data_IF_288828292618
#
_entry.id   IF_288828292618
#
_cell.length_a   1.000
_cell.length_b   1.000
_cell.length_c   1.000
_cell.angle_alpha   90.00
_cell.angle_beta   90.00
_cell.angle_gamma   90.00
#
_symmetry.space_group_name_H-M   'P 1'
#
loop_
_entity.id
_entity.type
_entity.pdbx_description
1 polymer ?
#
# COMPACT_ATOMS: atom_id res chain seq x y z
N UNK A 1 29.96 -33.32 35.55
CA UNK A 1 29.51 -33.51 35.19
C UNK A 1 29.51 -35.18 34.98
N UNK A 2 30.52 -35.77 35.36
CA UNK A 2 30.62 -37.24 35.08
C UNK A 2 29.70 -38.06 36.32
N UNK A 3 29.74 -37.52 37.52
CA UNK A 3 29.41 -37.62 39.05
C UNK A 3 27.67 -37.72 38.69
N UNK A 4 27.05 -36.70 38.43
CA UNK A 4 25.67 -36.69 37.70
C UNK A 4 25.28 -38.07 36.80
N UNK A 5 25.74 -38.27 36.03
CA UNK A 5 25.52 -38.98 34.83
C UNK A 5 25.57 -40.47 35.27
N UNK A 6 26.74 -40.73 36.38
CA UNK A 6 26.70 -41.90 37.30
C UNK A 6 25.45 -42.18 38.16
N UNK A 7 25.01 -41.07 39.08
CA UNK A 7 23.98 -41.54 39.55
C UNK A 7 22.79 -41.48 39.20
N UNK A 8 22.59 -40.87 37.90
CA UNK A 8 21.46 -40.99 36.93
C UNK A 8 20.95 -42.67 36.47
N UNK A 9 22.40 -42.97 36.00
CA UNK A 9 22.54 -44.24 35.90
C UNK A 9 22.38 -45.30 36.87
N UNK A 10 22.55 -45.10 37.74
CA UNK A 10 22.15 -45.72 39.17
C UNK A 10 20.93 -46.17 39.23
N UNK A 11 19.98 -44.92 38.98
CA UNK A 11 18.81 -44.40 39.15
C UNK A 11 17.89 -45.33 37.67
N UNK A 12 18.66 -45.81 36.55
CA UNK A 12 18.36 -46.37 35.28
C UNK A 12 18.35 -45.71 33.99
N UNK A 13 18.37 -44.30 34.18
CA UNK A 13 18.84 -43.59 33.08
C UNK A 13 20.09 -43.48 32.19
N UNK A 14 19.92 -43.79 30.75
CA UNK A 14 21.18 -43.87 29.97
C UNK A 14 21.53 -42.42 29.90
N UNK A 15 22.29 -42.01 30.95
CA UNK A 15 22.82 -40.58 30.92
C UNK A 15 24.50 -40.75 31.04
N UNK A 16 24.44 -40.25 29.68
CA UNK A 16 26.15 -39.57 29.76
C UNK A 16 26.31 -38.13 29.99
N UNK A 17 28.04 -38.14 29.71
CA UNK A 17 28.56 -36.62 30.19
C UNK A 17 27.75 -35.82 29.09
N UNK A 18 27.82 -36.25 27.53
CA UNK A 18 27.00 -35.59 26.61
C UNK A 18 25.54 -35.46 26.99
N UNK A 19 24.84 -36.07 27.40
CA UNK A 19 23.41 -36.05 27.68
C UNK A 19 23.39 -34.57 28.95
N UNK A 20 24.04 -34.73 29.93
CA UNK A 20 24.12 -33.48 31.03
C UNK A 20 24.57 -32.36 30.27
N UNK A 21 25.38 -32.54 29.59
CA UNK A 21 25.66 -30.74 28.77
C UNK A 21 24.26 -30.71 28.22
N UNK A 22 24.01 -31.35 27.06
CA UNK A 22 22.97 -31.17 26.21
C UNK A 22 21.42 -30.74 27.30
N UNK A 23 21.51 -31.14 28.07
CA UNK A 23 20.59 -30.82 28.95
C UNK A 23 20.86 -29.25 29.60
N UNK A 24 21.85 -29.29 30.13
CA UNK A 24 22.97 -27.68 30.72
C UNK A 24 22.72 -26.79 29.67
N UNK A 25 22.37 -26.96 28.37
CA UNK A 25 22.55 -25.90 27.08
C UNK A 25 21.14 -25.82 26.53
N UNK A 26 20.20 -27.07 26.86
CA UNK A 26 18.72 -26.59 26.42
C UNK A 26 18.77 -27.24 25.51
N UNK A 27 19.75 -27.61 24.52
CA UNK A 27 19.56 -28.62 23.34
C UNK A 27 18.69 -29.99 23.81
N UNK A 28 18.58 -30.85 24.99
CA UNK A 28 17.62 -31.54 24.99
C UNK A 28 17.15 -31.30 26.82
N UNK A 29 15.33 -31.81 26.18
CA UNK A 29 14.64 -31.46 27.31
C UNK A 29 14.80 -32.45 27.99
N UNK A 30 14.41 -32.22 29.66
CA UNK A 30 14.20 -33.36 30.63
C UNK A 30 12.79 -33.76 30.82
N UNK A 31 12.82 -34.80 30.74
CA UNK A 31 11.26 -35.68 31.17
C UNK A 31 10.85 -35.51 32.57
N UNK A 32 9.75 -35.83 32.56
CA UNK A 32 9.63 -35.12 33.91
C UNK A 32 10.20 -36.17 35.49
N UNK A 33 9.77 -38.05 35.15
CA UNK A 33 10.84 -38.72 35.61
C UNK A 33 11.85 -38.25 35.56
N UNK A 34 12.83 -38.41 34.62
CA UNK A 34 14.20 -37.73 34.80
C UNK A 34 14.36 -36.56 35.64
N UNK A 35 13.64 -35.77 35.65
CA UNK A 35 13.66 -34.15 36.19
C UNK A 35 13.30 -34.44 37.86
N UNK A 36 12.73 -35.06 38.53
CA UNK A 36 12.13 -36.13 40.16
C UNK A 36 13.39 -36.59 40.18
N UNK A 37 14.06 -37.40 39.80
CA UNK A 37 15.19 -38.02 40.20
C UNK A 37 16.75 -37.88 39.79
N UNK A 38 16.51 -36.04 39.17
CA UNK A 38 17.58 -35.22 39.25
C UNK A 38 17.87 -34.83 40.13
N UNK A 39 16.01 -33.51 40.81
CA UNK A 39 15.89 -33.52 41.75
C UNK A 39 16.77 -33.83 43.32
N UNK A 40 16.87 -34.68 43.17
CA UNK A 40 16.69 -36.00 44.64
C UNK A 40 18.76 -36.20 44.25
N UNK A 41 19.10 -36.14 43.05
CA UNK A 41 20.62 -36.45 42.88
C UNK A 41 21.01 -35.10 43.12
N UNK A 42 20.55 -33.95 43.06
CA UNK A 42 21.30 -32.35 43.76
C UNK A 42 20.95 -32.05 45.08
N UNK A 43 20.26 -32.79 45.66
CA UNK A 43 19.38 -32.66 47.01
C UNK A 43 18.88 -31.53 47.18
N UNK A 44 17.83 -31.46 46.25
CA UNK A 44 16.64 -30.59 45.68
C UNK A 44 15.06 -31.22 45.95
N UNK A 45 14.59 -30.59 47.06
CA UNK A 45 12.97 -30.42 47.15
C UNK A 45 12.54 -31.25 45.05
N UNK A 46 11.92 -31.95 44.77
CA UNK A 46 11.68 -32.55 44.04
C UNK A 46 9.92 -31.70 43.80
N UNK A 47 9.24 -31.77 44.30
CA UNK A 47 7.80 -30.96 44.16
C UNK A 47 8.50 -29.36 43.90
N UNK A 48 9.59 -28.82 44.42
CA UNK A 48 10.07 -27.63 44.36
C UNK A 48 10.44 -26.87 42.60
N UNK A 49 11.67 -28.26 42.60
CA UNK A 49 12.15 -27.96 41.07
C UNK A 49 11.04 -27.88 40.14
N UNK A 50 10.27 -29.36 39.82
CA UNK A 50 8.95 -29.41 39.15
C UNK A 50 8.25 -28.23 39.31
N UNK A 51 7.80 -27.41 40.13
CA UNK A 51 6.82 -26.32 40.48
C UNK A 51 7.61 -25.51 39.69
N UNK A 52 8.78 -25.38 39.47
CA UNK A 52 10.14 -23.86 38.94
C UNK A 52 10.03 -24.05 37.21
N UNK A 53 10.38 -25.33 37.20
CA UNK A 53 10.62 -26.04 36.03
C UNK A 53 9.26 -26.23 34.84
N UNK A 54 8.36 -26.36 35.66
CA UNK A 54 6.92 -26.69 34.46
C UNK A 54 6.46 -25.08 34.16
N UNK A 55 7.12 -24.65 33.10
CA UNK A 55 6.46 -23.80 32.33
C UNK A 55 4.63 -23.97 32.16
N UNK A 56 3.93 -23.39 32.76
CA UNK A 56 2.70 -23.52 32.22
C UNK A 56 2.20 -23.89 30.87
N UNK A 57 1.45 -24.58 30.79
CA UNK A 57 0.73 -24.04 29.15
C UNK A 57 -0.16 -23.47 28.97
N UNK A 58 -0.34 -22.14 29.97
CA UNK A 58 -0.48 -21.03 30.07
C UNK A 58 0.43 -20.53 29.59
N UNK A 59 1.66 -20.40 29.78
CA UNK A 59 2.60 -19.54 29.69
C UNK A 59 3.14 -19.58 28.08
N UNK A 60 3.29 -20.75 27.70
CA UNK A 60 3.32 -21.29 26.26
C UNK A 60 2.47 -20.72 25.34
N UNK A 61 1.75 -20.87 25.92
CA UNK A 61 -0.02 -20.70 24.44
C UNK A 61 0.57 -19.11 24.54
N UNK A 62 0.30 -18.72 26.11
CA UNK A 62 0.33 -16.89 26.00
C UNK A 62 1.35 -16.27 24.67
N UNK A 63 2.69 -17.03 25.46
CA UNK A 63 4.05 -16.62 24.37
C UNK A 63 3.57 -16.87 22.94
N UNK A 64 3.28 -17.94 22.29
CA UNK A 64 2.34 -17.83 21.22
C UNK A 64 1.67 -16.92 20.77
N UNK A 65 0.80 -16.82 21.34
CA UNK A 65 -0.53 -15.67 21.13
C UNK A 65 0.04 -14.09 20.80
N UNK A 66 1.20 -14.20 21.85
CA UNK A 66 1.88 -12.80 21.91
C UNK A 66 2.50 -12.14 20.36
N UNK A 67 3.61 -13.53 20.26
CA UNK A 67 3.82 -13.60 18.89
C UNK A 67 3.26 -13.99 17.68
N UNK A 68 2.25 -14.11 17.56
CA UNK A 68 1.17 -14.05 16.63
C UNK A 68 0.77 -13.01 16.67
N UNK A 69 0.37 -12.00 17.84
CA UNK A 69 -0.57 -10.49 17.44
C UNK A 69 0.32 -9.78 17.11
N UNK A 70 1.99 -9.80 17.44
CA UNK A 70 2.91 -9.46 17.32
C UNK A 70 3.37 -8.95 15.39
N UNK A 71 3.21 -10.51 14.76
CA UNK A 71 3.40 -10.36 13.25
C UNK A 71 2.19 -9.98 12.70
N UNK A 72 0.90 -10.15 12.97
CA UNK A 72 -0.44 -9.66 12.52
C UNK A 72 -0.31 -8.23 12.66
N UNK A 73 -0.21 -7.31 13.86
CA UNK A 73 0.54 -6.10 13.70
C UNK A 73 1.09 -5.54 12.52
N UNK A 74 2.63 -6.53 12.68
CA UNK A 74 3.65 -5.70 11.69
C UNK A 74 2.90 -5.87 10.49
N UNK A 75 2.41 -6.92 9.88
CA UNK A 75 1.69 -6.90 8.61
C UNK A 75 0.69 -5.97 8.39
N UNK A 76 -0.31 -5.45 9.09
CA UNK A 76 -1.46 -4.32 9.30
C UNK A 76 -0.59 -2.96 9.24
N UNK A 77 0.25 -3.02 9.88
CA UNK A 77 1.07 -1.44 9.33
C UNK A 77 1.86 -1.33 8.34
N UNK A 78 2.26 -2.64 7.74
CA UNK A 78 2.68 -2.28 6.26
C UNK A 78 1.83 -2.47 5.45
N UNK A 79 0.97 -2.66 6.01
CA UNK A 79 -0.27 -2.76 4.21
C UNK A 79 -0.84 -1.16 4.78
N UNK A 80 -1.34 -0.76 5.82
CA UNK A 80 -1.98 0.94 6.04
C UNK A 80 -1.24 2.02 5.42
N UNK A 81 0.29 1.32 5.45
CA UNK A 81 1.30 2.15 4.48
C UNK A 81 1.75 2.48 3.10
N UNK A 82 1.11 1.08 2.46
CA UNK A 82 0.71 0.73 1.26
C UNK A 82 -0.65 1.85 0.69
N UNK A 83 -1.93 1.76 1.27
CA UNK A 83 -2.65 2.67 1.30
C UNK A 83 -2.44 4.12 1.68
N UNK A 84 -1.92 4.40 2.23
CA UNK A 84 -1.32 5.78 2.56
C UNK A 84 -1.17 6.37 1.27
N UNK A 85 0.11 5.43 1.19
CA UNK A 85 0.80 5.73 -0.58
C UNK A 85 -0.44 5.67 -1.41
N UNK A 86 -1.22 5.01 -1.58
CA UNK A 86 -2.40 4.68 -2.84
C UNK A 86 -3.22 6.13 -2.76
N UNK A 87 -3.31 6.22 -1.47
CA UNK A 87 -4.39 7.42 -1.60
C UNK A 87 -3.69 9.19 -1.58
N UNK A 88 -2.58 9.09 -1.66
CA UNK A 88 -1.71 10.37 -1.75
C UNK A 88 -1.42 10.20 -3.14
N UNK A 89 -1.60 9.33 -4.17
CA UNK A 89 -0.93 8.74 -5.48
C UNK A 89 -2.46 9.76 -5.88
N UNK A 90 -3.69 9.29 -5.51
CA UNK A 90 -5.33 8.89 -5.90
C UNK A 90 -5.66 10.66 -6.32
N UNK A 91 -5.39 11.51 -4.86
CA UNK A 91 -5.32 12.83 -4.45
C UNK A 91 -4.25 13.60 -5.64
N UNK A 92 -3.60 13.27 -6.67
CA UNK A 92 -2.83 13.62 -7.47
C UNK A 92 -3.27 13.75 -8.27
N UNK A 93 -3.73 12.30 -9.20
CA UNK A 93 -4.72 11.96 -9.92
C UNK A 93 -5.82 12.82 -10.04
N UNK A 94 -6.87 12.99 -8.71
CA UNK A 94 -7.67 14.62 -8.47
C UNK A 94 -7.56 16.05 -9.06
N UNK A 95 -6.35 15.82 -8.52
CA UNK A 95 -5.82 17.40 -9.08
C UNK A 95 -5.64 17.51 -10.63
N UNK A 96 -5.36 16.34 -11.53
CA UNK A 96 -4.58 16.59 -12.74
C UNK A 96 -6.07 16.10 -13.48
N UNK A 97 -7.10 15.63 -12.82
CA UNK A 97 -8.53 15.63 -13.54
C UNK A 97 -9.26 17.12 -13.25
N UNK A 98 -9.08 17.71 -12.07
CA UNK A 98 -9.95 18.80 -11.96
C UNK A 98 -9.22 20.15 -12.81
N UNK A 99 -7.94 19.65 -13.36
CA UNK A 99 -7.25 20.71 -14.54
C UNK A 99 -7.45 20.37 -15.79
N UNK A 100 -8.00 19.07 -15.86
CA UNK A 100 -8.30 18.38 -17.63
C UNK A 100 -9.86 19.65 -17.66
N UNK A 101 -10.64 19.44 -16.70
CA UNK A 101 -12.19 19.64 -16.65
C UNK A 101 -12.05 21.21 -17.11
N UNK A 102 -10.94 21.48 -16.31
CA UNK A 102 -10.82 23.15 -16.77
C UNK A 102 -9.97 23.32 -18.11
N UNK A 103 -9.38 22.72 -18.49
CA UNK A 103 -8.95 22.69 -19.87
C UNK A 103 -10.07 22.89 -21.06
N UNK A 104 -10.88 21.69 -20.73
CA UNK A 104 -12.04 21.32 -21.44
C UNK A 104 -12.88 22.22 -21.87
N UNK A 105 -12.90 23.20 -20.74
CA UNK A 105 -13.63 24.57 -20.21
C UNK A 105 -13.60 25.40 -21.53
N UNK A 106 -11.91 25.54 -21.28
CA UNK A 106 -10.86 26.47 -22.04
C UNK A 106 -11.72 26.40 -23.47
N UNK A 107 -11.44 24.94 -24.13
CA UNK A 107 -11.31 24.34 -25.58
C UNK A 107 -12.75 24.82 -26.20
N UNK A 108 -13.63 24.84 -25.51
CA UNK A 108 -14.97 24.58 -25.67
C UNK A 108 -15.08 25.96 -26.34
N UNK A 109 -14.94 26.88 -25.10
CA UNK A 109 -15.03 28.60 -25.05
C UNK A 109 -14.45 29.15 -26.28
N UNK A 110 -13.28 28.39 -26.78
CA UNK A 110 -12.45 28.91 -27.81
C UNK A 110 -13.08 28.43 -29.04
N UNK A 111 -13.37 27.52 -29.13
CA UNK A 111 -14.25 26.96 -30.16
C UNK A 111 -15.95 28.00 -30.70
N UNK A 112 -16.78 27.67 -29.50
CA UNK A 112 -17.49 29.18 -29.85
C UNK A 112 -17.05 30.52 -30.56
N UNK A 113 -15.91 30.66 -29.74
CA UNK A 113 -15.43 32.25 -30.14
C UNK A 113 -14.98 32.28 -31.62
N UNK A 114 -14.44 31.05 -31.83
CA UNK A 114 -13.99 30.85 -33.19
C UNK A 114 -15.11 30.48 -34.32
N UNK A 115 -16.25 30.12 -34.21
CA UNK A 115 -17.79 29.69 -34.51
C UNK A 115 -18.27 31.19 -34.99
N UNK A 116 -18.38 31.98 -33.68
CA UNK A 116 -18.59 33.39 -33.62
C UNK A 116 -17.74 34.31 -34.65
N UNK A 117 -16.67 34.16 -34.69
CA UNK A 117 -16.19 35.00 -35.75
C UNK A 117 -16.19 34.49 -37.27
N UNK A 118 -16.14 33.08 -37.35
CA UNK A 118 -16.26 32.60 -38.79
C UNK A 118 -17.80 32.46 -39.06
N UNK A 119 -18.66 33.32 -38.69
CA UNK A 119 -20.35 33.94 -39.20
C UNK A 119 -20.30 35.26 -39.11
N UNK A 120 -19.28 36.16 -38.48
CA UNK A 120 -19.01 37.36 -38.67
C UNK A 120 -18.30 37.64 -39.90
N UNK A 121 -17.30 36.77 -40.24
CA UNK A 121 -16.54 36.79 -41.64
C UNK A 121 -17.35 36.64 -42.27
N UNK A 122 -18.32 35.29 -42.32
CA UNK A 122 -19.53 35.08 -43.77
C UNK A 122 -20.66 36.31 -43.91
N UNK A 123 -21.17 36.95 -42.62
CA UNK A 123 -22.02 38.70 -42.88
C UNK A 123 -20.81 39.39 -43.32
N UNK A 124 -19.69 39.78 -43.11
CA UNK A 124 -19.00 40.95 -43.91
C UNK A 124 -18.91 40.34 -45.34
N UNK A 125 -18.39 39.11 -45.72
CA UNK A 125 -18.02 38.94 -47.26
C UNK A 125 -19.79 39.75 -47.47
N UNK A 126 -21.20 38.98 -47.23
CA UNK A 126 -22.41 39.20 -47.81
C UNK A 126 -22.43 40.62 -48.41
N UNK A 127 -21.91 41.22 -47.19
CA UNK A 127 -22.17 43.10 -47.09
C UNK A 127 -21.31 43.39 -48.29
N UNK A 128 -20.08 42.75 -48.32
CA UNK A 128 -19.20 43.62 -49.47
C UNK A 128 -19.53 43.24 -50.73
N UNK A 129 -20.02 41.60 -51.00
CA UNK A 129 -21.09 41.23 -52.44
C UNK A 129 -22.15 42.02 -52.84
N UNK A 130 -22.78 42.52 -52.07
CA UNK A 130 -23.79 43.91 -51.79
C UNK A 130 -23.41 44.82 -52.55
N UNK A 131 -22.53 45.60 -51.80
CA UNK A 131 -21.57 46.78 -51.70
C UNK A 131 -20.76 46.61 -53.30
N UNK A 132 -20.27 45.68 -53.80
CA UNK A 132 -19.50 44.99 -55.09
C UNK A 132 -20.44 45.41 -56.27
N UNK A 133 -21.79 45.10 -56.21
CA UNK A 133 -22.73 44.80 -57.25
C UNK A 133 -23.35 45.88 -56.99
N UNK A 134 -23.78 47.18 -55.88
CA UNK A 134 -23.85 48.28 -56.44
C UNK A 134 -23.07 49.16 -56.62
N UNK A 135 -21.91 48.68 -56.87
CA UNK A 135 -20.49 49.71 -57.50
C UNK A 135 -20.74 49.46 -59.11
N UNK A 136 -21.26 48.01 -59.63
CA UNK A 136 -21.03 48.01 -60.68
C UNK A 136 -22.37 48.20 -61.38
N UNK A 137 -23.63 48.52 -60.60
CA UNK A 137 -24.84 49.14 -60.97
C UNK A 137 -24.79 50.21 -61.61
N UNK A 138 -23.42 51.55 -60.84
CA UNK A 138 -23.59 52.60 -61.15
C UNK A 138 -22.54 52.95 -62.24
N UNK A 139 -21.75 51.64 -62.55
CA UNK A 139 -20.67 52.06 -63.46
C UNK A 139 -21.45 51.84 -64.82
N UNK A 140 -23.02 50.99 -65.03
CA UNK A 140 -23.70 50.84 -65.83
C UNK A 140 -24.61 52.22 -66.12
N UNK A 141 -25.23 52.88 -64.89
CA UNK A 141 -25.85 53.90 -64.94
C UNK A 141 -25.78 55.49 -65.52
N UNK A 142 -24.22 55.01 -65.90
CA UNK A 142 -23.51 56.37 -66.57
C UNK A 142 -23.75 56.64 -67.79
N UNK A 143 -24.50 55.40 -69.06
CA UNK A 143 -25.12 55.44 -70.11
C UNK A 143 -26.18 57.11 -70.39
N UNK A 144 -25.87 57.79 -69.72
CA UNK A 144 -27.02 59.01 -70.01
C UNK A 144 -26.10 59.52 -71.83
N UNK A 145 -27.46 58.86 -72.65
CA UNK A 145 -27.79 59.67 -73.31
C UNK A 145 -27.27 60.28 -74.63
N UNK A 146 -26.38 59.41 -75.60
CA UNK A 146 -26.11 59.45 -76.70
C UNK A 146 -27.31 60.29 -77.67
N UNK A 147 -27.13 61.64 -77.60
CA UNK A 147 -28.13 62.12 -79.11
C UNK A 147 -27.73 62.03 -80.02
N UNK A 148 -28.99 61.89 -81.16
CA UNK A 148 -28.31 61.33 -82.86
C UNK A 148 -29.03 63.01 -83.27
N UNK A 149 -28.28 63.54 -83.43
CA UNK A 149 -28.29 64.38 -84.29
C UNK A 149 -26.99 65.22 -84.94
#
# INVERSE_FOLDING_TARGET
MEMLAAKMRDLGHKWTKITVHNIETGDRQLRMKEAVDLAECVGADAASVVSNLVVSQNAVAMNRALTEAVRARRTFLQGSRILLNANEKLRKVGTECDAMDENEKIIGQRCEDELQLEKQLVEIAEKLDELAKALRIDEESDTLAFNPF
#
